data_IF_310001966766
#
_entry.id   IF_310001966766
#
_cell.length_a   1.000
_cell.length_b   1.000
_cell.length_c   1.000
_cell.angle_alpha   90.00
_cell.angle_beta   90.00
_cell.angle_gamma   90.00
#
_symmetry.space_group_name_H-M   'P 1'
#
loop_
_entity.id
_entity.type
_entity.pdbx_description
1 polymer ?
#
# COMPACT_ATOMS: atom_id res chain seq x y z
N UNK A 1 12.70 6.25 17.93
CA UNK A 1 11.71 6.32 18.54
C UNK A 1 10.73 4.89 18.39
N UNK A 2 10.19 4.64 17.37
CA UNK A 2 9.48 3.22 16.85
C UNK A 2 9.75 1.85 17.20
N UNK A 3 11.65 2.08 17.40
CA UNK A 3 12.01 0.69 17.43
C UNK A 3 11.81 0.52 18.84
N UNK A 4 11.99 1.63 19.68
CA UNK A 4 11.42 1.58 21.18
C UNK A 4 10.22 1.34 21.44
N UNK A 5 9.47 1.67 20.89
CA UNK A 5 7.73 2.31 20.84
C UNK A 5 7.14 0.81 20.10
N UNK A 6 7.42 -0.09 19.65
CA UNK A 6 6.91 -1.13 19.14
C UNK A 6 7.60 -2.15 18.96
N UNK A 7 9.14 -2.48 18.83
CA UNK A 7 9.83 -4.24 19.05
C UNK A 7 10.39 -3.60 20.43
N UNK A 8 10.80 -2.79 20.66
CA UNK A 8 11.47 -3.11 22.12
C UNK A 8 10.17 -2.45 23.72
N UNK A 9 9.08 -2.56 23.43
CA UNK A 9 8.33 -2.23 24.34
C UNK A 9 7.63 -3.28 25.03
N UNK A 10 8.13 -2.67 26.73
CA UNK A 10 8.42 -3.45 27.59
C UNK A 10 9.35 -4.11 28.01
N UNK A 11 10.48 -4.45 26.90
CA UNK A 11 11.52 -4.75 27.06
C UNK A 11 13.15 -4.57 27.62
N UNK A 12 13.73 -4.71 28.85
CA UNK A 12 14.78 -4.48 29.32
C UNK A 12 16.20 -4.43 28.31
N UNK A 13 17.14 -3.29 28.46
CA UNK A 13 18.35 -3.63 27.57
C UNK A 13 19.25 -3.80 28.79
N UNK A 14 20.16 -4.89 28.54
CA UNK A 14 21.05 -5.23 29.19
C UNK A 14 22.00 -4.97 28.47
N UNK A 15 23.53 -4.12 28.95
CA UNK A 15 24.47 -3.77 28.28
C UNK A 15 25.68 -4.48 28.40
N UNK A 16 26.70 -4.83 26.89
CA UNK A 16 26.53 -3.33 26.32
C UNK A 16 25.65 -4.06 25.12
N UNK A 17 25.01 -3.28 24.26
CA UNK A 17 24.71 -3.39 22.79
C UNK A 17 25.40 -3.81 22.08
N UNK A 18 25.08 -4.65 20.69
CA UNK A 18 25.73 -4.54 19.49
C UNK A 18 24.54 -4.07 18.23
N UNK A 19 24.58 -2.79 17.57
CA UNK A 19 24.13 -2.54 16.55
C UNK A 19 24.81 -3.00 15.19
N UNK A 20 24.14 -3.93 14.44
CA UNK A 20 24.63 -4.68 13.17
C UNK A 20 23.43 -4.32 12.46
N UNK A 21 23.89 -4.63 10.90
CA UNK A 21 22.91 -4.83 9.47
C UNK A 21 23.27 -3.58 8.69
N UNK A 22 23.16 -3.34 7.66
CA UNK A 22 22.95 -2.35 7.19
C UNK A 22 22.77 -0.77 7.88
N UNK A 23 21.88 -0.62 8.33
CA UNK A 23 21.37 0.70 8.77
C UNK A 23 22.25 1.20 9.88
N UNK A 24 23.17 0.31 10.48
CA UNK A 24 24.43 0.39 11.11
C UNK A 24 25.51 1.55 10.85
N UNK A 25 25.17 1.64 9.22
CA UNK A 25 26.21 2.56 8.27
C UNK A 25 25.94 3.75 8.47
N UNK A 26 24.77 4.19 9.12
CA UNK A 26 23.88 5.01 9.24
C UNK A 26 24.39 6.10 10.59
N UNK A 27 25.40 7.01 10.72
CA UNK A 27 25.77 7.57 11.95
C UNK A 27 24.45 8.47 12.87
N UNK A 28 23.68 8.95 12.06
CA UNK A 28 22.84 9.95 12.70
C UNK A 28 21.41 8.68 13.34
N UNK A 29 21.63 7.51 12.67
CA UNK A 29 21.11 6.38 13.32
C UNK A 29 21.79 5.46 14.67
N UNK A 30 23.09 5.71 14.97
CA UNK A 30 23.50 5.38 15.65
C UNK A 30 23.69 6.47 17.02
N UNK A 31 23.91 7.58 16.64
CA UNK A 31 23.30 8.58 17.68
C UNK A 31 21.73 9.09 18.28
N UNK A 32 21.32 8.35 17.55
CA UNK A 32 19.48 8.50 17.89
C UNK A 32 19.25 7.53 18.99
N UNK A 33 20.35 5.93 18.27
CA UNK A 33 20.36 4.74 19.77
C UNK A 33 20.72 5.41 21.23
N UNK A 34 21.75 5.76 20.94
CA UNK A 34 22.97 6.79 21.72
C UNK A 34 21.84 7.68 22.91
N UNK A 35 21.44 8.39 22.52
CA UNK A 35 20.33 9.58 23.01
C UNK A 35 19.16 8.83 23.62
N UNK A 36 18.38 8.00 22.83
CA UNK A 36 17.12 7.32 23.01
C UNK A 36 17.28 6.58 24.14
N UNK A 37 17.91 5.67 24.09
CA UNK A 37 18.36 4.39 25.15
C UNK A 37 19.36 5.00 26.36
N UNK A 38 19.73 6.84 26.30
CA UNK A 38 20.69 7.38 27.49
C UNK A 38 21.99 6.60 27.68
N UNK A 39 22.33 6.27 26.41
CA UNK A 39 23.86 5.07 27.21
C UNK A 39 25.07 6.05 26.67
N UNK A 40 25.68 5.33 27.55
CA UNK A 40 27.04 6.05 28.19
C UNK A 40 28.28 5.15 27.43
N UNK A 41 29.26 5.86 26.70
CA UNK A 41 30.28 5.36 25.74
C UNK A 41 30.97 3.99 26.42
N UNK A 42 30.84 3.21 25.18
CA UNK A 42 31.36 1.67 25.19
C UNK A 42 29.89 0.56 25.44
N UNK A 43 28.58 1.12 25.27
CA UNK A 43 27.43 0.73 25.43
C UNK A 43 27.24 0.64 24.21
N UNK A 44 26.81 1.24 23.29
CA UNK A 44 26.94 0.74 21.88
C UNK A 44 27.95 0.34 20.87
N UNK A 45 28.07 -0.94 20.80
CA UNK A 45 28.99 -1.53 19.96
C UNK A 45 28.56 -1.59 18.71
N UNK A 46 29.53 -1.15 17.76
CA UNK A 46 29.31 -1.16 16.26
C UNK A 46 30.36 -2.31 15.83
N UNK A 47 30.11 -3.24 15.35
CA UNK A 47 31.51 -4.46 14.40
C UNK A 47 31.96 -4.12 13.59
N UNK A 48 33.43 -4.21 13.06
CA UNK A 48 33.94 -3.95 12.15
C UNK A 48 32.69 -4.07 10.61
N UNK A 49 32.80 -5.43 10.89
CA UNK A 49 31.72 -5.81 9.94
C UNK A 49 29.90 -6.17 9.80
N UNK A 50 29.47 -5.12 10.39
CA UNK A 50 28.25 -4.99 10.88
C UNK A 50 27.36 -5.46 9.81
N UNK A 51 27.40 -5.18 8.68
CA UNK A 51 26.78 -5.51 7.40
C UNK A 51 26.34 -6.97 7.52
N UNK A 52 27.77 -7.67 7.51
CA UNK A 52 27.75 -9.35 7.03
C UNK A 52 28.02 -9.94 8.41
N UNK A 53 27.57 -9.44 9.63
CA UNK A 53 27.50 -10.04 10.65
C UNK A 53 26.78 -11.40 10.87
N UNK A 54 25.76 -11.04 9.88
CA UNK A 54 24.38 -12.59 9.91
C UNK A 54 25.27 -13.79 9.02
N UNK A 55 26.14 -13.63 7.97
CA UNK A 55 26.98 -14.62 7.19
C UNK A 55 28.01 -15.18 8.45
N UNK A 56 28.61 -13.95 8.96
CA UNK A 56 29.68 -14.47 9.84
C UNK A 56 29.43 -15.64 11.32
N UNK A 57 28.30 -15.21 11.96
CA UNK A 57 27.47 -15.97 12.80
C UNK A 57 26.92 -17.41 12.23
N UNK A 58 26.76 -17.74 11.34
CA UNK A 58 26.93 -18.83 10.18
C UNK A 58 27.69 -19.88 10.31
N UNK A 59 28.94 -19.19 9.85
CA UNK A 59 29.98 -19.66 9.74
C UNK A 59 30.72 -20.11 11.39
N UNK A 60 30.73 -19.56 12.22
CA UNK A 60 30.65 -19.67 13.35
C UNK A 60 30.39 -20.47 14.11
N UNK A 61 28.68 -20.96 13.83
CA UNK A 61 27.67 -21.92 14.13
C UNK A 61 28.22 -22.96 13.42
N UNK A 62 28.24 -23.31 12.61
CA UNK A 62 29.22 -24.55 11.82
C UNK A 62 30.52 -24.94 12.13
N UNK A 63 31.56 -23.95 12.43
CA UNK A 63 32.67 -24.09 13.37
C UNK A 63 32.74 -25.08 14.71
N UNK A 64 31.20 -24.31 15.18
CA UNK A 64 30.87 -24.46 16.68
C UNK A 64 30.42 -25.89 17.24
N UNK A 65 29.45 -26.71 15.58
CA UNK A 65 29.54 -27.53 15.45
C UNK A 65 30.03 -29.22 14.71
N UNK A 66 31.41 -28.71 14.12
CA UNK A 66 32.26 -29.38 13.88
C UNK A 66 31.60 -29.67 12.16
N UNK A 67 31.00 -29.36 11.38
CA UNK A 67 29.89 -29.79 10.49
C UNK A 67 31.42 -29.46 9.16
N UNK A 68 31.67 -30.03 8.69
CA UNK A 68 32.62 -30.17 7.56
C UNK A 68 31.98 -31.08 5.92
N UNK A 69 31.29 -29.89 5.58
CA UNK A 69 30.91 -30.16 3.63
C UNK A 69 31.43 -29.58 2.73
N UNK A 70 32.23 -30.29 1.53
CA UNK A 70 32.99 -29.85 1.05
C UNK A 70 32.23 -28.24 -0.05
N UNK A 71 32.76 -27.08 -0.09
CA UNK A 71 32.09 -26.34 -0.99
C UNK A 71 31.80 -26.63 -2.44
N UNK A 72 30.71 -26.53 -3.06
CA UNK A 72 30.32 -27.80 -4.11
C UNK A 72 30.65 -26.42 -5.46
N UNK A 73 31.62 -25.10 -5.04
CA UNK A 73 31.37 -24.27 -5.96
C UNK A 73 30.06 -23.45 -6.36
N UNK A 74 30.51 -22.50 -7.94
CA UNK A 74 29.31 -21.66 -8.22
C UNK A 74 28.19 -23.10 -9.49
N UNK A 75 29.04 -23.81 -9.96
CA UNK A 75 29.12 -24.90 -10.64
C UNK A 75 26.85 -24.96 -10.76
N UNK A 76 26.38 -25.58 -10.03
CA UNK A 76 25.28 -25.58 -9.47
C UNK A 76 24.57 -24.26 -9.78
N UNK A 77 24.98 -23.65 -9.26
CA UNK A 77 24.29 -22.60 -9.25
C UNK A 77 24.15 -21.74 -10.30
N UNK A 78 25.13 -21.61 -11.41
CA UNK A 78 25.25 -21.65 -12.96
C UNK A 78 24.58 -21.87 -13.21
N UNK A 79 23.84 -23.60 -13.31
CA UNK A 79 23.47 -24.62 -13.82
C UNK A 79 21.88 -24.26 -13.21
N UNK A 80 21.33 -23.83 -12.19
CA UNK A 80 20.11 -23.54 -11.94
C UNK A 80 19.73 -22.47 -12.50
N UNK A 81 20.39 -21.27 -12.31
CA UNK A 81 20.73 -19.98 -13.01
C UNK A 81 19.92 -20.00 -14.55
N UNK A 82 20.77 -20.56 -15.29
CA UNK A 82 20.61 -21.19 -16.61
C UNK A 82 18.77 -21.49 -16.72
N UNK A 83 18.94 -22.83 -15.89
CA UNK A 83 17.43 -23.17 -16.27
C UNK A 83 16.16 -22.97 -16.04
N UNK A 84 16.64 -22.06 -14.47
CA UNK A 84 15.74 -21.19 -14.27
C UNK A 84 14.80 -20.57 -15.39
N UNK A 85 15.62 -19.87 -16.74
CA UNK A 85 15.03 -19.01 -17.77
C UNK A 85 13.83 -19.94 -18.29
N UNK A 86 14.27 -21.24 -18.82
CA UNK A 86 13.84 -22.37 -19.40
C UNK A 86 12.09 -22.58 -18.93
N UNK A 87 12.02 -22.41 -17.49
CA UNK A 87 10.28 -22.33 -17.45
C UNK A 87 10.24 -20.80 -17.61
N UNK A 88 9.35 -20.43 -18.71
CA UNK A 88 8.62 -19.51 -18.94
C UNK A 88 7.57 -19.91 -17.96
N UNK A 89 7.65 -18.88 -17.74
CA UNK A 89 5.40 -18.41 -16.64
C UNK A 89 4.74 -18.87 -17.77
N UNK A 90 4.11 -19.97 -16.99
CA UNK A 90 2.58 -20.38 -17.79
C UNK A 90 1.88 -19.27 -16.97
N UNK A 91 1.69 -18.47 -16.95
CA UNK A 91 0.76 -17.58 -16.63
C UNK A 91 -0.04 -17.02 -17.77
N UNK A 92 -1.41 -17.14 -17.74
CA UNK A 92 -2.13 -16.67 -19.04
C UNK A 92 -2.05 -15.35 -18.89
N UNK A 93 -2.19 -14.46 -20.32
CA UNK A 93 -2.32 -13.46 -20.60
C UNK A 93 -3.01 -12.69 -19.60
N UNK A 94 -3.60 -11.31 -19.01
CA UNK A 94 -4.81 -10.84 -18.74
C UNK A 94 -5.65 -10.57 -19.09
N UNK A 95 -6.92 -10.93 -18.36
CA UNK A 95 -8.12 -10.86 -19.55
C UNK A 95 -9.03 -9.50 -19.12
N UNK A 96 -9.30 -8.59 -19.50
CA UNK A 96 -10.63 -7.64 -18.82
C UNK A 96 -12.14 -7.62 -19.05
N UNK A 97 -12.07 -8.83 -19.39
CA UNK A 97 -13.94 -8.51 -20.14
C UNK A 97 -14.85 -9.04 -19.10
N UNK A 98 -14.62 -10.24 -18.20
CA UNK A 98 -15.03 -10.47 -16.90
C UNK A 98 -15.61 -9.64 -15.65
N UNK A 99 -15.64 -8.39 -15.90
CA UNK A 99 -15.78 -7.45 -14.38
C UNK A 99 -17.03 -6.66 -15.28
N UNK A 100 -18.04 -6.53 -14.00
CA UNK A 100 -19.05 -5.88 -14.56
C UNK A 100 -19.03 -4.04 -13.60
N UNK A 101 -18.81 -3.00 -14.49
CA UNK A 101 -18.73 -1.86 -14.00
C UNK A 101 -20.02 -1.55 -13.38
N UNK A 102 -20.46 -1.37 -12.32
CA UNK A 102 -21.99 -0.42 -12.04
C UNK A 102 -21.83 0.78 -11.14
N UNK A 103 -22.45 1.88 -13.30
CA UNK A 103 -22.25 3.18 -12.98
C UNK A 103 -23.33 3.48 -13.07
N UNK A 104 -23.61 4.51 -11.99
CA UNK A 104 -25.31 5.78 -11.93
C UNK A 104 -24.48 6.94 -12.68
N UNK A 105 -24.70 7.11 -13.36
CA UNK A 105 -24.33 8.35 -13.85
C UNK A 105 -26.05 9.40 -13.78
N UNK A 106 -25.79 10.86 -13.43
CA UNK A 106 -26.52 11.10 -12.86
C UNK A 106 -26.28 12.82 -13.27
N UNK A 107 -27.15 13.71 -14.61
CA UNK A 107 -27.22 14.66 -14.83
C UNK A 107 -27.80 15.63 -14.10
N UNK A 108 -27.41 16.70 -13.60
CA UNK A 108 -28.36 17.60 -13.11
C UNK A 108 -29.09 18.41 -13.78
N UNK A 109 -30.57 17.92 -13.91
CA UNK A 109 -31.39 18.80 -14.44
C UNK A 109 -32.50 19.52 -13.90
N UNK A 110 -32.74 20.79 -14.28
CA UNK A 110 -33.52 21.86 -13.80
C UNK A 110 -32.99 23.35 -13.20
N UNK A 111 -33.54 24.54 -12.96
CA UNK A 111 -32.59 25.75 -12.44
C UNK A 111 -33.25 25.60 -10.65
N UNK A 112 -33.47 24.58 -10.09
CA UNK A 112 -33.75 24.48 -9.03
C UNK A 112 -32.44 23.21 -7.78
N UNK A 113 -32.05 24.80 -7.19
CA UNK A 113 -31.13 23.68 -6.15
C UNK A 113 -32.00 22.36 -5.89
N UNK A 114 -30.47 21.53 -5.77
CA UNK A 114 -31.14 20.08 -5.05
C UNK A 114 -30.59 19.74 -3.78
N UNK A 115 -31.07 18.85 -3.00
CA UNK A 115 -30.58 18.33 -1.53
C UNK A 115 -29.23 17.71 -1.86
N UNK A 116 -27.92 17.94 -1.41
CA UNK A 116 -26.55 17.11 -1.21
C UNK A 116 -26.01 17.18 -0.06
N UNK A 117 -25.48 16.31 -0.28
CA UNK A 117 -24.44 15.65 1.29
C UNK A 117 -22.96 15.35 0.48
N UNK A 118 -22.39 16.16 1.37
CA UNK A 118 -20.88 15.72 1.54
C UNK A 118 -19.75 14.53 1.95
N UNK A 119 -19.43 13.94 1.69
CA UNK A 119 -18.43 12.92 2.00
C UNK A 119 -17.00 13.16 2.12
N UNK A 120 -16.24 13.14 2.72
CA UNK A 120 -14.59 13.01 2.58
C UNK A 120 -13.87 12.36 3.45
N UNK A 121 -13.29 11.92 2.36
CA UNK A 121 -12.58 10.42 3.00
C UNK A 121 -10.97 10.63 2.71
N UNK A 122 -10.31 10.61 4.26
CA UNK A 122 -8.86 11.70 4.01
C UNK A 122 -7.70 10.55 4.50
N UNK A 123 -6.99 9.55 3.31
CA UNK A 123 -6.15 8.46 4.32
C UNK A 123 -4.43 9.33 3.18
N UNK A 124 -3.61 8.55 3.77
CA UNK A 124 -2.48 8.87 4.24
C UNK A 124 -1.32 9.35 2.93
N UNK A 125 -2.54 8.28 1.95
CA UNK A 125 -2.13 8.83 -0.11
C UNK A 125 -3.15 9.62 -0.75
N UNK A 126 -4.30 9.39 -0.20
CA UNK A 126 -5.13 9.91 -1.00
C UNK A 126 -6.16 10.40 -0.05
N UNK A 127 -6.92 11.77 -0.82
CA UNK A 127 -7.82 12.34 -0.05
C UNK A 127 -9.20 12.19 -1.13
N UNK A 128 -10.36 11.72 -0.58
CA UNK A 128 -11.63 11.46 -1.65
C UNK A 128 -12.39 12.50 -1.56
N UNK A 129 -13.55 12.88 -2.59
CA UNK A 129 -14.71 14.00 -1.81
C UNK A 129 -15.88 13.24 -3.36
N UNK A 130 -16.86 13.45 -2.61
CA UNK A 130 -17.75 13.22 -3.36
C UNK A 130 -18.90 14.35 -2.76
N UNK A 131 -19.80 14.52 -3.48
CA UNK A 131 -20.95 14.96 -3.55
C UNK A 131 -21.94 14.16 -3.72
N UNK A 132 -23.04 13.84 -3.05
CA UNK A 132 -24.41 12.69 -3.85
C UNK A 132 -25.70 13.50 -3.50
N UNK A 133 -26.78 13.09 -4.45
CA UNK A 133 -28.42 14.21 -4.02
C UNK A 133 -28.37 13.10 -3.09
N UNK A 134 -30.02 13.07 -2.03
CA UNK A 134 -30.84 12.42 -1.31
C UNK A 134 -31.09 11.10 -1.82
N UNK A 135 -31.15 10.91 -3.15
CA UNK A 135 -31.46 9.13 -3.74
C UNK A 135 -29.86 8.76 -4.35
N UNK A 136 -28.89 9.10 -3.14
CA UNK A 136 -27.19 8.34 -3.37
C UNK A 136 -26.63 8.19 -4.98
N UNK A 137 -27.15 9.33 -5.75
CA UNK A 137 -26.69 9.85 -6.80
C UNK A 137 -25.51 10.85 -6.80
N UNK A 138 -24.16 10.05 -7.66
CA UNK A 138 -22.99 10.84 -7.33
C UNK A 138 -23.70 12.23 -8.88
N UNK A 139 -23.46 13.50 -7.59
CA UNK A 139 -23.33 14.70 -8.29
C UNK A 139 -21.30 15.39 -8.79
N UNK A 140 -20.67 14.92 -7.93
CA UNK A 140 -19.72 15.10 -8.31
C UNK A 140 -18.23 14.48 -7.82
N UNK A 141 -17.42 14.30 -7.67
CA UNK A 141 -15.96 13.31 -6.83
C UNK A 141 -14.82 14.12 -7.14
N UNK A 142 -13.73 13.68 -6.79
CA UNK A 142 -12.68 14.23 -6.43
C UNK A 142 -12.14 13.41 -6.00
N UNK A 143 -10.66 12.93 -6.72
CA UNK A 143 -9.56 11.71 -5.99
C UNK A 143 -8.01 12.63 -5.97
N UNK A 144 -7.72 13.47 -4.92
CA UNK A 144 -6.55 14.09 -4.99
C UNK A 144 -5.40 13.51 -4.07
N UNK A 145 -3.99 13.57 -4.12
CA UNK A 145 -3.13 13.38 -3.44
C UNK A 145 -3.12 13.89 -2.14
N UNK A 146 -2.58 13.17 -0.80
CA UNK A 146 -2.25 13.85 0.29
C UNK A 146 -1.48 14.17 0.32
N UNK A 147 0.14 14.99 -0.18
CA UNK A 147 1.53 14.52 0.19
C UNK A 147 1.81 15.39 1.28
N UNK A 148 1.37 14.84 2.19
CA UNK A 148 1.48 14.69 3.91
C UNK A 148 0.82 16.03 4.43
N UNK A 149 -0.01 16.87 3.73
CA UNK A 149 -0.94 17.81 3.91
C UNK A 149 -2.75 17.84 3.84
N UNK A 150 -2.98 17.05 4.20
CA UNK A 150 -4.60 16.86 4.18
C UNK A 150 -5.36 17.55 4.21
N UNK A 151 -4.99 18.65 4.82
CA UNK A 151 -6.39 19.88 4.90
C UNK A 151 -6.33 20.95 3.57
N UNK A 152 -4.77 20.69 2.99
CA UNK A 152 -4.75 21.73 1.96
C UNK A 152 -5.71 20.62 0.56
N UNK A 153 -5.32 19.19 0.59
CA UNK A 153 -5.89 18.66 -0.25
C UNK A 153 -7.34 18.41 0.15
N UNK A 154 -8.28 18.79 1.09
CA UNK A 154 -9.52 18.91 0.90
C UNK A 154 -9.95 20.05 1.08
N UNK A 155 -9.40 20.96 1.16
CA UNK A 155 -9.60 22.82 0.73
C UNK A 155 -10.01 22.22 -0.61
N UNK A 156 -8.88 22.29 -1.67
CA UNK A 156 -8.75 21.75 -2.62
C UNK A 156 -9.62 21.14 -3.68
N UNK A 157 -10.31 20.25 -3.27
CA UNK A 157 -11.12 19.07 -3.68
C UNK A 157 -12.57 19.21 -3.55
N UNK A 158 -12.66 20.23 -1.83
CA UNK A 158 -13.89 21.08 -2.03
C UNK A 158 -14.04 21.66 -2.74
N UNK A 159 -13.45 22.80 -3.07
CA UNK A 159 -13.41 24.05 -3.80
C UNK A 159 -13.54 23.41 -5.34
N UNK A 160 -12.72 22.55 -6.01
CA UNK A 160 -13.09 22.09 -6.92
C UNK A 160 -14.58 21.25 -7.64
N UNK A 161 -15.00 20.81 -6.47
CA UNK A 161 -16.49 20.14 -6.32
C UNK A 161 -17.34 21.49 -6.48
N UNK A 162 -17.37 22.21 -5.69
CA UNK A 162 -17.58 23.39 -5.42
C UNK A 162 -18.16 24.43 -7.02
N UNK A 163 -17.02 24.35 -7.61
CA UNK A 163 -16.82 24.54 -9.36
C UNK A 163 -18.16 24.14 -10.26
N UNK A 164 -17.97 23.22 -9.71
CA UNK A 164 -18.98 22.20 -10.33
C UNK A 164 -20.41 22.07 -9.82
N UNK A 165 -20.54 21.79 -8.89
CA UNK A 165 -22.16 21.52 -8.68
C UNK A 165 -22.29 22.49 -7.56
N UNK A 166 -21.97 23.53 -6.97
CA UNK A 166 -21.78 24.22 -5.66
C UNK A 166 -23.39 25.33 -6.00
N UNK A 167 -23.36 25.75 -7.07
CA UNK A 167 -24.68 26.52 -7.44
C UNK A 167 -25.76 25.63 -7.72
N UNK A 168 -25.88 24.34 -8.04
CA UNK A 168 -26.83 23.50 -8.36
C UNK A 168 -27.26 22.98 -6.73
N UNK A 169 -26.39 22.91 -5.85
CA UNK A 169 -27.36 21.88 -4.46
C UNK A 169 -27.28 23.08 -3.49
N UNK A 170 -27.53 22.08 -2.26
CA UNK A 170 -28.11 23.05 -0.69
C UNK A 170 -27.28 22.16 -0.03
N UNK A 171 -26.04 21.94 0.38
CA UNK A 171 -25.77 20.97 1.02
C UNK A 171 -26.04 20.91 2.52
N UNK A 172 -26.90 19.83 2.61
CA UNK A 172 -27.66 19.27 3.89
C UNK A 172 -27.20 18.75 5.14
N UNK A 173 -25.56 17.72 4.67
CA UNK A 173 -24.71 17.59 5.78
C UNK A 173 -23.47 16.68 5.05
N UNK A 174 -22.79 16.41 6.07
CA UNK A 174 -21.63 16.07 5.29
C UNK A 174 -20.72 15.10 6.93
N UNK A 175 -20.17 14.06 6.04
CA UNK A 175 -19.45 13.61 6.55
C UNK A 175 -17.97 12.81 6.55
N UNK A 176 -16.89 12.22 6.92
CA UNK A 176 -15.55 12.10 7.28
C UNK A 176 -15.33 10.26 7.78
N UNK A 177 -14.41 10.16 6.69
CA UNK A 177 -13.64 8.97 7.11
C UNK A 177 -12.40 8.60 6.52
N UNK A 178 -11.97 7.42 6.80
CA UNK A 178 -10.33 7.46 6.75
C UNK A 178 -9.45 7.81 8.04
N UNK A 179 -8.11 7.73 8.31
CA UNK A 179 -7.58 8.44 8.86
C UNK A 179 -7.06 9.38 9.52
N UNK A 180 -7.25 10.34 8.66
CA UNK A 180 -7.59 12.10 9.38
C UNK A 180 -8.97 12.24 9.31
N UNK A 181 -10.16 11.75 9.37
CA UNK A 181 -11.63 11.44 9.75
C UNK A 181 -12.00 13.01 10.75
N UNK A 182 -11.25 12.68 12.03
CA UNK A 182 -11.73 13.75 12.92
C UNK A 182 -10.64 14.99 12.74
N UNK A 183 -9.99 14.90 12.49
CA UNK A 183 -8.98 16.58 11.94
C UNK A 183 -9.88 16.94 10.97
N UNK A 184 -10.44 16.43 10.23
CA UNK A 184 -11.23 16.93 9.17
C UNK A 184 -12.82 17.05 8.89
N UNK A 185 -13.06 16.55 9.80
CA UNK A 185 -14.91 16.89 10.66
C UNK A 185 -14.45 17.80 11.36
N UNK A 186 -13.44 18.07 11.94
CA UNK A 186 -13.55 19.33 12.84
C UNK A 186 -13.26 20.45 11.82
N UNK A 187 -12.59 20.12 10.95
CA UNK A 187 -12.37 21.69 9.94
C UNK A 187 -13.48 22.24 8.98
N UNK A 188 -14.10 21.29 8.53
CA UNK A 188 -15.55 21.08 7.76
C UNK A 188 -16.65 21.53 8.87
N UNK A 189 -17.10 21.04 9.91
CA UNK A 189 -17.84 21.10 10.61
C UNK A 189 -18.88 20.00 10.26
N UNK A 190 -18.39 18.60 10.41
CA UNK A 190 -19.07 17.37 9.67
C UNK A 190 -19.94 16.84 10.73
N UNK A 191 -21.32 16.30 9.61
CA UNK A 191 -22.16 15.78 10.83
C UNK A 191 -21.87 14.59 11.53
N UNK A 192 -21.13 13.79 11.08
CA UNK A 192 -20.71 12.40 11.12
C UNK A 192 -18.94 12.91 10.77
N UNK A 193 -18.22 11.48 12.05
CA UNK A 193 -17.09 10.99 11.46
C UNK A 193 -16.99 9.20 11.37
N UNK A 194 -16.92 8.09 10.76
CA UNK A 194 -16.97 7.37 10.75
C UNK A 194 -15.88 6.58 10.31
N UNK A 195 -15.53 4.97 10.64
CA UNK A 195 -14.27 4.16 10.50
C UNK A 195 -14.60 3.83 9.16
N UNK A 196 -13.46 3.52 8.30
CA UNK A 196 -13.69 3.48 7.00
C UNK A 196 -13.95 1.85 6.46
N UNK A 197 -13.65 0.72 7.50
CA UNK A 197 -14.46 -0.03 7.39
C UNK A 197 -15.97 -0.13 7.21
N UNK A 198 -16.68 0.44 7.89
CA UNK A 198 -18.16 1.01 8.25
C UNK A 198 -18.55 1.46 6.78
N UNK A 199 -17.81 2.44 6.27
CA UNK A 199 -18.51 3.37 5.61
C UNK A 199 -17.88 2.42 4.19
N UNK A 200 -16.88 1.97 4.07
CA UNK A 200 -16.86 0.84 2.81
C UNK A 200 -17.63 -0.04 3.03
N UNK A 201 -18.70 -1.05 3.64
CA UNK A 201 -19.64 -1.85 3.88
C UNK A 201 -20.79 -1.09 3.51
N UNK A 202 -20.88 -0.08 3.71
CA UNK A 202 -22.09 1.03 3.97
C UNK A 202 -22.47 0.93 2.44
N UNK A 203 -21.28 1.76 1.97
CA UNK A 203 -21.40 1.70 0.51
C UNK A 203 -21.87 0.66 -0.38
N UNK A 204 -20.83 -0.49 -0.04
CA UNK A 204 -21.04 -1.42 -1.26
C UNK A 204 -22.37 -2.22 -0.80
N UNK A 205 -22.72 -2.04 0.58
CA UNK A 205 -24.36 -2.73 0.67
C UNK A 205 -25.46 -1.83 -0.28
N UNK A 206 -25.08 -0.69 -0.53
CA UNK A 206 -26.13 0.26 -1.02
C UNK A 206 -25.78 -0.30 -2.57
N UNK A 207 -24.48 -0.95 -3.20
CA UNK A 207 -24.87 -0.87 -4.40
C UNK A 207 -25.46 -2.48 -4.89
N UNK A 208 -25.21 -3.45 -3.88
CA UNK A 208 -25.58 -4.21 -3.87
C UNK A 208 -26.01 -4.67 -2.86
N UNK A 209 -27.30 -5.62 -2.44
CA UNK A 209 -27.94 -5.97 -1.02
C UNK A 209 -27.12 -7.41 -1.20
N UNK A 210 -27.00 -7.96 -1.81
CA UNK A 210 -26.13 -9.09 -1.62
C UNK A 210 -24.68 -9.34 -1.51
N UNK A 211 -24.12 -8.48 -1.28
CA UNK A 211 -22.06 -8.26 -1.22
C UNK A 211 -22.32 -8.73 -0.31
N UNK A 212 -21.27 -9.94 0.32
CA UNK A 212 -21.03 -10.48 1.15
C UNK A 212 -19.27 -10.02 1.52
N UNK A 213 -18.70 -10.16 0.57
CA UNK A 213 -17.63 -9.57 0.44
C UNK A 213 -16.87 -8.83 -0.25
N UNK A 214 -15.77 -8.00 0.41
CA UNK A 214 -15.42 -6.65 0.14
C UNK A 214 -13.93 -7.05 0.19
N UNK A 215 -13.30 -6.35 -0.94
CA UNK A 215 -11.60 -6.11 -0.84
C UNK A 215 -11.27 -5.13 -1.47
N UNK A 216 -11.08 -4.10 -0.53
CA UNK A 216 -10.59 -2.82 -0.25
C UNK A 216 -8.78 -2.93 -0.57
N UNK A 217 -8.35 -2.09 -1.48
CA UNK A 217 -6.70 -2.10 -1.69
C UNK A 217 -6.73 -0.63 -1.66
N UNK A 218 -5.80 -0.07 -0.74
CA UNK A 218 -5.52 1.43 -0.71
C UNK A 218 -4.01 1.73 -1.22
N UNK A 219 -3.58 2.84 -0.68
CA UNK A 219 -2.39 3.00 -1.38
C UNK A 219 -1.36 2.21 -0.06
N UNK A 220 -1.59 2.22 0.95
CA UNK A 220 -1.02 1.79 2.13
C UNK A 220 -1.36 0.43 2.57
N UNK A 221 -2.08 0.43 2.97
CA UNK A 221 -3.22 -0.68 3.09
C UNK A 221 -4.46 -1.79 2.51
N UNK A 222 -4.39 -2.95 2.69
CA UNK A 222 -5.54 -3.59 2.16
C UNK A 222 -6.46 -4.19 3.02
N UNK A 223 -7.69 -4.97 2.72
CA UNK A 223 -8.74 -4.94 3.84
C UNK A 223 -10.00 -5.88 2.64
N UNK A 224 -10.06 -6.99 3.68
CA UNK A 224 -10.92 -7.53 3.72
C UNK A 224 -12.02 -7.95 4.42
N UNK A 225 -12.97 -7.27 4.03
CA UNK A 225 -14.26 -7.24 4.75
C UNK A 225 -15.27 -8.28 4.37
N UNK A 226 -16.06 -9.00 5.05
CA UNK A 226 -16.91 -9.99 4.92
C UNK A 226 -19.10 -8.72 5.94
N UNK A 227 -19.37 -9.22 4.73
CA UNK A 227 -21.28 -8.63 5.05
C UNK A 227 -21.74 -9.97 5.18
N UNK A 228 -22.85 -9.97 6.26
CA UNK A 228 -24.01 -10.78 6.81
C UNK A 228 -25.07 -9.88 6.40
N UNK A 229 -25.93 -9.71 5.76
CA UNK A 229 -27.38 -8.87 5.24
C UNK A 229 -27.09 -7.75 5.49
N UNK A 230 -26.16 -7.09 4.62
CA UNK A 230 -25.29 -5.97 5.26
C UNK A 230 -24.33 -5.40 6.13
N UNK A 231 -24.72 -6.40 7.67
CA UNK A 231 -23.87 -5.86 8.58
C UNK A 231 -22.60 -6.92 9.01
N UNK A 232 -21.16 -5.89 8.84
CA UNK A 232 -19.73 -6.42 8.80
C UNK A 232 -19.78 -7.94 10.35
N UNK A 233 -19.71 -9.04 10.06
CA UNK A 233 -19.35 -9.95 10.58
C UNK A 233 -17.82 -10.71 10.63
N UNK A 234 -16.99 -9.96 9.49
CA UNK A 234 -15.38 -10.32 10.06
C UNK A 234 -14.64 -9.60 9.38
N UNK A 235 -13.44 -9.15 9.54
CA UNK A 235 -12.89 -8.39 8.58
C UNK A 235 -11.67 -8.21 9.26
N UNK A 236 -10.33 -8.55 8.05
CA UNK A 236 -8.82 -8.46 7.99
C UNK A 236 -8.46 -7.17 7.23
N UNK A 237 -7.37 -7.25 8.07
CA UNK A 237 -6.10 -5.75 7.43
C UNK A 237 -4.77 -6.52 7.45
N UNK A 238 -3.37 -5.67 6.15
CA UNK A 238 -2.28 -6.40 6.25
C UNK A 238 -1.98 -5.29 7.75
N UNK A 239 -1.34 -6.24 8.93
CA UNK A 239 -0.60 -6.13 9.83
C UNK A 239 0.37 -4.70 9.35
N UNK A 240 1.33 -5.00 8.51
CA UNK A 240 2.84 -4.31 8.60
C UNK A 240 3.14 -3.56 7.46
N UNK A 241 3.07 -4.51 6.24
CA UNK A 241 3.53 -4.90 5.09
C UNK A 241 2.68 -4.27 4.09
N UNK A 242 3.23 -3.53 2.96
CA UNK A 242 2.75 -2.84 1.82
C UNK A 242 2.28 -3.58 0.70
N UNK A 243 2.65 -4.47 1.10
CA UNK A 243 2.56 -5.72 -0.68
C UNK A 243 1.44 -6.22 -0.75
N UNK A 244 1.07 -6.26 -1.90
CA UNK A 244 -0.22 -5.95 -2.87
C UNK A 244 -1.03 -4.49 -2.46
N UNK A 245 -0.51 -3.35 -1.83
CA UNK A 245 -1.22 -2.12 -2.29
C UNK A 245 -0.62 -1.15 -3.75
N UNK A 246 -1.40 -0.24 -3.52
CA UNK A 246 -1.41 0.88 -4.52
C UNK A 246 0.32 1.56 -4.80
N UNK A 247 0.56 1.87 -3.18
CA UNK A 247 1.96 2.28 -2.92
C UNK A 247 3.41 1.48 -3.71
N UNK A 248 2.99 -0.27 -3.67
CA UNK A 248 4.56 -1.30 -3.92
C UNK A 248 3.97 -0.94 -5.67
N UNK A 249 2.90 -0.58 -6.13
CA UNK A 249 2.45 -0.50 -7.73
C UNK A 249 2.82 0.58 -8.38
N UNK A 250 2.93 1.69 -7.60
CA UNK A 250 3.41 2.98 -7.77
C UNK A 250 4.83 3.46 -8.39
N UNK A 251 5.72 2.59 -6.70
CA UNK A 251 6.89 2.29 -6.90
C UNK A 251 7.56 1.53 -8.25
N UNK A 252 7.15 0.45 -8.45
CA UNK A 252 7.31 -0.56 -9.09
C UNK A 252 7.10 -0.06 -10.63
N UNK A 253 6.14 0.93 -11.13
CA UNK A 253 5.77 1.71 -12.08
C UNK A 253 6.39 3.10 -12.21
N UNK A 254 7.11 3.61 -10.99
CA UNK A 254 8.46 4.53 -11.47
C UNK A 254 9.89 3.70 -11.86
N UNK A 255 10.12 3.14 -11.20
CA UNK A 255 11.09 1.95 -11.39
C UNK A 255 11.14 1.84 -13.22
N UNK A 256 9.68 1.23 -13.33
CA UNK A 256 9.67 0.82 -14.83
C UNK A 256 9.90 2.21 -15.92
N UNK A 257 9.53 3.30 -15.29
CA UNK A 257 9.50 4.50 -15.95
C UNK A 257 7.85 4.38 -16.59
N UNK A 258 6.87 3.83 -16.28
CA UNK A 258 5.78 3.67 -16.82
C UNK A 258 4.74 4.48 -15.61
N UNK A 259 3.76 5.27 -16.56
CA UNK A 259 2.92 6.34 -15.66
C UNK A 259 1.85 5.57 -14.75
N UNK A 260 1.50 5.18 -13.67
CA UNK A 260 0.44 4.39 -12.87
C UNK A 260 -1.16 4.46 -13.40
N UNK A 261 -1.02 6.34 -13.79
CA UNK A 261 -2.62 6.13 -14.15
C UNK A 261 -3.05 6.26 -15.73
N UNK A 262 -2.34 5.78 -16.63
CA UNK A 262 -2.24 6.18 -18.16
C UNK A 262 -1.58 5.13 -19.02
N UNK A 263 -0.39 4.30 -18.40
CA UNK A 263 0.03 3.61 -18.89
C UNK A 263 0.03 1.85 -18.26
N UNK A 264 0.44 1.73 -16.97
CA UNK A 264 0.47 0.62 -16.41
C UNK A 264 -0.46 -0.33 -16.64
N UNK A 265 -1.87 -0.46 -16.69
CA UNK A 265 -2.67 -1.26 -17.04
C UNK A 265 -2.80 -1.52 -18.32
N UNK A 266 -2.95 -0.77 -18.75
CA UNK A 266 -2.88 -1.00 -20.95
C UNK A 266 -1.56 -1.93 -20.86
N UNK A 267 -0.74 -1.52 -20.34
CA UNK A 267 0.71 -2.23 -21.24
C UNK A 267 0.45 -3.68 -20.10
N UNK A 268 0.11 -4.07 -19.29
CA UNK A 268 0.00 -5.25 -18.56
C UNK A 268 -1.04 -5.89 -19.36
N UNK A 269 -2.29 -5.26 -19.85
CA UNK A 269 -2.63 -6.27 -20.58
C UNK A 269 -2.95 -6.37 -22.17
N UNK A 270 -1.61 -5.83 -22.37
CA UNK A 270 -1.07 -6.06 -23.98
C UNK A 270 0.27 -7.13 -23.82
N UNK A 271 0.26 -7.85 -22.51
CA UNK A 271 1.00 -8.60 -22.61
C UNK A 271 0.89 -9.65 -22.43
N UNK A 272 1.36 -10.85 -23.51
CA UNK A 272 0.63 -12.14 -23.94
C UNK A 272 1.65 -13.29 -23.43
N UNK A 273 2.64 -13.04 -22.57
CA UNK A 273 3.61 -14.12 -21.60
C UNK A 273 3.77 -12.98 -19.91
N UNK A 274 2.89 -13.30 -19.66
CA UNK A 274 2.85 -12.90 -17.88
C UNK A 274 3.96 -13.15 -17.10
N UNK A 275 5.24 -12.39 -16.95
CA UNK A 275 6.04 -12.78 -15.77
C UNK A 275 5.38 -13.25 -14.30
N UNK A 276 6.02 -14.74 -14.32
CA UNK A 276 5.79 -15.49 -12.64
C UNK A 276 6.51 -14.51 -11.69
N UNK A 277 6.24 -13.56 -10.84
CA UNK A 277 6.67 -13.02 -10.00
C UNK A 277 6.54 -13.86 -8.65
N UNK A 278 7.22 -13.91 -7.52
CA UNK A 278 7.16 -14.39 -6.34
C UNK A 278 5.89 -14.10 -5.66
N UNK A 279 5.08 -14.84 -4.99
CA UNK A 279 3.72 -14.54 -4.48
C UNK A 279 4.06 -14.19 -2.53
N UNK A 280 5.38 -13.95 -2.52
CA UNK A 280 5.35 -13.79 -1.20
C UNK A 280 5.86 -12.23 -0.39
N UNK A 281 6.70 -11.60 -0.10
CA UNK A 281 7.04 -10.26 0.53
C UNK A 281 7.26 -9.39 -0.96
N UNK A 282 7.03 -8.96 -1.05
CA UNK A 282 7.76 -7.62 -1.80
C UNK A 282 8.78 -6.95 -2.04
N UNK A 283 9.89 -7.08 -1.10
CA UNK A 283 11.17 -7.13 -1.40
C UNK A 283 11.64 -8.58 -2.17
N UNK A 284 11.15 -9.98 -2.14
CA UNK A 284 11.13 -10.88 -2.68
C UNK A 284 10.77 -10.81 -4.16
N UNK A 285 9.61 -10.18 -4.10
CA UNK A 285 9.01 -9.88 -5.46
C UNK A 285 9.85 -8.45 -6.92
N UNK A 286 10.49 -7.66 -5.65
CA UNK A 286 11.15 -6.74 -6.35
C UNK A 286 12.51 -7.30 -6.64
N UNK A 287 13.17 -8.45 -6.23
CA UNK A 287 14.01 -9.03 -6.45
C UNK A 287 14.16 -9.86 -8.23
N UNK A 288 13.10 -10.32 -7.61
CA UNK A 288 12.34 -11.41 -8.88
C UNK A 288 12.20 -10.69 -10.26
N UNK A 289 11.82 -9.14 -9.61
CA UNK A 289 11.38 -8.20 -11.14
C UNK A 289 12.90 -7.37 -11.54
N UNK A 290 13.90 -7.31 -10.75
CA UNK A 290 14.91 -6.90 -10.70
C UNK A 290 15.67 -8.07 -11.70
N UNK A 291 15.56 -9.38 -11.61
CA UNK A 291 15.98 -10.33 -12.08
C UNK A 291 15.42 -10.72 -13.90
N UNK A 292 14.71 -10.08 -13.59
CA UNK A 292 13.80 -10.74 -14.93
C UNK A 292 14.06 -9.81 -15.80
N UNK A 293 14.33 -8.06 -14.97
CA UNK A 293 14.65 -6.64 -16.26
C UNK A 293 16.13 -7.17 -16.75
N UNK A 294 16.74 -7.69 -16.01
CA UNK A 294 18.22 -7.77 -15.84
C UNK A 294 18.12 -9.26 -17.69
N UNK A 295 17.51 -9.99 -17.71
CA UNK A 295 17.47 -11.32 -18.38
C UNK A 295 17.05 -10.61 -19.75
N UNK A 296 16.00 -9.64 -19.58
CA UNK A 296 16.06 -8.76 -21.09
C UNK A 296 14.23 -9.07 -21.00
N UNK A 297 13.44 -9.74 -19.98
CA UNK A 297 12.26 -9.72 -19.93
C UNK A 297 11.36 -8.15 -20.26
N UNK A 298 10.17 -8.53 -21.03
CA UNK A 298 9.74 -7.01 -22.04
C UNK A 298 8.92 -6.40 -20.65
N UNK A 299 8.53 -4.90 -20.69
CA UNK A 299 8.10 -4.49 -19.50
C UNK A 299 6.93 -4.59 -19.36
N UNK A 300 6.00 -5.32 -20.26
CA UNK A 300 4.27 -5.34 -20.49
C UNK A 300 4.39 -6.37 -19.76
N UNK A 301 5.36 -7.84 -20.02
CA UNK A 301 5.29 -9.25 -18.84
C UNK A 301 5.92 -9.06 -17.78
N UNK A 302 6.63 -7.69 -17.33
CA UNK A 302 6.80 -7.85 -15.68
C UNK A 302 5.38 -6.98 -15.38
N UNK A 303 4.78 -6.01 -15.95
CA UNK A 303 3.83 -4.98 -15.62
C UNK A 303 2.67 -6.19 -15.30
N UNK A 304 2.36 -7.20 -16.51
CA UNK A 304 1.39 -7.96 -16.33
C UNK A 304 1.77 -9.18 -14.98
N UNK A 305 3.23 -9.03 -14.84
CA UNK A 305 3.12 -10.10 -13.77
C UNK A 305 3.29 -9.35 -12.06
N UNK A 306 2.83 -8.12 -12.02
CA UNK A 306 2.81 -7.36 -10.98
C UNK A 306 1.03 -7.12 -10.80
N UNK A 307 0.14 -6.88 -11.93
CA UNK A 307 -1.00 -7.20 -11.39
C UNK A 307 -1.85 -8.35 -11.44
#
# INVERSE_FOLDING_TARGET
RNFKSNIGKGKEFSMPIVFQGGVAANVGMIKAFEDILELKPGELLIPKYFNVMGAIGTVFTLMDKGIHSPFRGLKEVEEYLRNRGAKASNLEPLQSDNYKVVEKTHSIAGDEKIEAYVGVDVGSISTNIVVIDKHKNVLARRYLMTPGRPLEAVKQGLYEAGLEVGDKVTVCGAGTTGSGRYLTGDFIGADIAKNEITAHATAAANVDKNVDTIFEIGGQDSKFIRLENGAIVDFAMNKVCAAGTGSFLEEQAEKLNVSIKGEFSKRALSSCCPSHLGERCTVFMESDLNHHQQRGTSRDDLLAGLS
#
